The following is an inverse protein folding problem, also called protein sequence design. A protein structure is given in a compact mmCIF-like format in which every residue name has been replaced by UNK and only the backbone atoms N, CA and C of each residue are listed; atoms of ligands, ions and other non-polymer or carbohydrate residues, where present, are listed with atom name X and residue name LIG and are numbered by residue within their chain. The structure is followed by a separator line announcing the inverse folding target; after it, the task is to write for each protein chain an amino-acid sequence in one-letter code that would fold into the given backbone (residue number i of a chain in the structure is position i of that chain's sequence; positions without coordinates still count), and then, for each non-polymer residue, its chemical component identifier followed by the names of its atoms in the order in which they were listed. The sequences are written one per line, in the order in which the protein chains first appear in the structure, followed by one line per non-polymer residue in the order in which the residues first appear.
data_IF_843339228695
#
_entry.id   IF_843339228695
#
_cell.length_a   1.000
_cell.length_b   1.000
_cell.length_c   1.000
_cell.angle_alpha   90.00
_cell.angle_beta   90.00
_cell.angle_gamma   90.00
#
_symmetry.space_group_name_H-M   'P 1'
#
loop_
_entity.id
_entity.type
_entity.pdbx_description
1 polymer ?
#
# COMPACT_ATOMS: atom_id res chain seq x y z
N UNK A 1 14.02 -1.55 -30.85
CA UNK A 1 13.52 -0.95 -29.40
C UNK A 1 12.85 -1.25 -28.67
N UNK A 2 13.72 -2.78 -27.85
CA UNK A 2 13.16 -3.47 -27.26
C UNK A 2 14.12 -3.59 -25.56
N UNK A 3 15.16 -3.08 -25.43
CA UNK A 3 15.91 -2.99 -24.67
C UNK A 3 15.57 -2.08 -22.93
N UNK A 4 15.00 -1.25 -23.40
CA UNK A 4 15.18 0.26 -22.58
C UNK A 4 13.71 0.07 -21.80
N UNK A 5 13.10 -1.19 -21.57
CA UNK A 5 11.93 -1.42 -20.73
C UNK A 5 11.88 -2.17 -19.55
N UNK A 6 13.00 -2.76 -19.93
CA UNK A 6 13.16 -4.21 -18.99
C UNK A 6 14.09 -3.95 -17.40
N UNK A 7 14.58 -2.48 -17.52
CA UNK A 7 15.54 -2.21 -16.31
C UNK A 7 14.47 -1.13 -15.91
N UNK A 8 13.09 -1.15 -15.99
CA UNK A 8 12.58 0.25 -14.92
C UNK A 8 11.42 -0.20 -14.13
N UNK A 9 11.43 -1.78 -14.53
CA UNK A 9 10.33 -2.33 -13.47
C UNK A 9 10.95 -2.67 -11.85
N UNK A 10 11.67 -2.79 -11.80
CA UNK A 10 12.51 -2.34 -9.98
C UNK A 10 12.08 -1.53 -9.63
N UNK A 11 12.30 -0.35 -9.92
CA UNK A 11 11.93 0.88 -9.39
C UNK A 11 10.75 1.58 -8.92
N UNK A 12 9.24 1.31 -9.10
CA UNK A 12 8.35 0.96 -8.74
C UNK A 12 7.73 0.72 -7.21
N UNK A 13 7.94 1.98 -6.73
CA UNK A 13 7.46 2.13 -5.08
C UNK A 13 5.68 1.93 -5.29
N UNK A 14 5.13 1.86 -6.27
CA UNK A 14 3.84 1.97 -6.18
C UNK A 14 3.22 0.84 -7.03
N UNK A 15 2.12 0.07 -6.09
CA UNK A 15 1.25 -0.46 -6.77
C UNK A 15 0.24 0.02 -7.54
N UNK A 16 0.52 -0.75 -8.96
CA UNK A 16 -0.26 0.04 -10.21
C UNK A 16 -1.99 -0.37 -10.18
N UNK A 17 -2.82 -0.88 -9.20
CA UNK A 17 -3.90 -1.11 -9.11
C UNK A 17 -4.70 -0.31 -8.50
N UNK A 18 -3.79 0.14 -7.21
CA UNK A 18 -4.31 1.21 -5.99
C UNK A 18 -3.69 2.42 -6.18
N UNK A 19 -2.57 2.61 -7.01
CA UNK A 19 -1.74 3.60 -6.80
C UNK A 19 -1.24 3.92 -5.35
N UNK A 20 -1.33 2.95 -4.80
CA UNK A 20 -0.71 3.24 -3.45
C UNK A 20 0.66 2.33 -3.59
N UNK A 21 1.67 2.72 -2.16
CA UNK A 21 2.96 2.12 -1.89
C UNK A 21 2.81 0.66 -1.95
N UNK A 22 3.93 -0.33 -2.78
CA UNK A 22 3.45 -1.45 -2.75
C UNK A 22 4.32 -2.13 -1.30
N UNK A 23 4.10 -3.41 -1.44
CA UNK A 23 4.68 -4.24 -0.10
C UNK A 23 6.57 -3.40 0.25
N UNK A 24 7.19 -3.29 -1.10
CA UNK A 24 8.55 -3.41 -0.45
C UNK A 24 8.77 -1.67 -0.07
N UNK A 25 7.82 -0.79 -0.72
CA UNK A 25 7.87 0.34 0.19
C UNK A 25 7.45 0.60 1.54
N UNK A 26 6.29 -0.09 1.92
CA UNK A 26 5.69 -0.24 2.89
C UNK A 26 6.99 -0.87 4.25
N UNK A 27 7.36 -1.60 3.55
CA UNK A 27 8.55 -2.57 4.28
C UNK A 27 10.02 -1.41 4.90
N UNK A 28 10.28 -0.57 4.01
CA UNK A 28 11.05 0.55 3.69
C UNK A 28 10.84 1.49 4.45
N UNK A 29 9.14 2.11 4.58
CA UNK A 29 9.35 2.91 5.47
C UNK A 29 8.80 3.11 6.76
N UNK A 30 8.28 1.60 6.98
CA UNK A 30 8.19 1.23 8.46
C UNK A 30 9.80 0.94 9.19
N UNK A 31 10.47 0.43 8.29
CA UNK A 31 12.13 0.56 8.66
C UNK A 31 12.46 1.28 8.72
N UNK A 32 12.07 2.44 8.52
CA UNK A 32 12.53 4.37 8.37
C UNK A 32 11.93 4.69 9.79
N UNK A 33 10.59 4.26 10.26
CA UNK A 33 9.84 4.96 11.49
C UNK A 33 10.14 4.58 12.24
N UNK A 34 10.45 2.72 12.79
CA UNK A 34 11.57 2.62 13.65
C UNK A 34 12.79 3.07 13.92
N UNK A 35 13.96 2.79 13.03
CA UNK A 35 15.02 3.71 13.15
C UNK A 35 14.69 4.98 13.56
N UNK A 36 13.62 6.08 13.39
CA UNK A 36 13.37 7.34 13.96
C UNK A 36 13.03 7.04 15.41
N UNK A 37 12.09 6.67 15.80
CA UNK A 37 11.31 6.17 17.35
C UNK A 37 12.81 6.05 18.06
N UNK A 38 13.76 4.72 17.56
CA UNK A 38 14.69 4.28 18.19
C UNK A 38 15.67 5.50 18.80
N UNK A 39 16.02 6.21 17.59
CA UNK A 39 16.82 7.68 17.79
C UNK A 39 16.67 8.72 18.74
N UNK A 40 14.99 8.92 18.36
CA UNK A 40 14.38 10.52 19.02
C UNK A 40 14.66 10.12 21.00
N UNK A 41 14.50 9.04 21.36
CA UNK A 41 14.03 8.49 22.50
C UNK A 41 12.75 9.18 23.29
N UNK A 42 11.91 9.50 21.67
CA UNK A 42 10.55 10.21 22.15
C UNK A 42 9.40 9.10 22.79
N UNK A 43 8.63 10.10 23.76
CA UNK A 43 7.38 9.26 23.97
C UNK A 43 6.31 8.83 22.85
N UNK A 44 6.68 9.08 21.23
CA UNK A 44 5.76 9.17 20.24
C UNK A 44 5.58 7.78 20.12
N UNK A 45 4.42 6.99 20.15
CA UNK A 45 3.91 5.68 19.99
C UNK A 45 3.88 5.48 18.18
N UNK A 46 4.04 4.19 17.56
CA UNK A 46 4.03 4.20 16.22
C UNK A 46 3.00 3.31 16.47
N UNK A 47 1.45 2.88 15.51
CA UNK A 47 0.24 2.66 15.45
C UNK A 47 0.35 1.64 14.14
N UNK A 48 0.40 0.76 13.66
CA UNK A 48 0.52 -0.24 12.77
C UNK A 48 -1.32 -0.90 12.71
N UNK A 49 -1.72 -0.71 10.89
CA UNK A 49 -2.76 -1.23 11.22
C UNK A 49 -2.72 -2.25 9.79
N UNK A 50 -3.05 -3.55 10.27
CA UNK A 50 -3.23 -4.89 9.37
C UNK A 50 -4.37 -5.07 9.01
N UNK A 51 -4.87 -5.61 7.58
CA UNK A 51 -6.15 -5.80 7.61
C UNK A 51 -6.41 -6.67 6.27
N UNK A 52 -7.44 -7.45 5.89
CA UNK A 52 -7.73 -8.11 5.10
C UNK A 52 -9.18 -7.63 4.24
N UNK A 53 -9.43 -8.08 3.29
CA UNK A 53 -10.48 -7.89 2.31
C UNK A 53 -11.64 -9.40 2.54
N UNK A 54 -12.42 -9.32 3.36
CA UNK A 54 -13.41 -10.79 4.18
C UNK A 54 -14.05 -11.10 2.21
N UNK A 55 -13.70 -12.24 2.54
CA UNK A 55 -14.14 -13.08 1.01
C UNK A 55 -13.97 -12.26 -0.13
N UNK A 56 -12.52 -11.84 -0.26
CA UNK A 56 -12.21 -11.72 -1.63
C UNK A 56 -12.45 -12.78 -2.56
N UNK A 57 -12.33 -14.03 -2.74
CA UNK A 57 -11.95 -14.62 -3.45
C UNK A 57 -13.45 -14.92 -4.14
N UNK A 58 -14.36 -15.26 -3.30
CA UNK A 58 -16.02 -14.93 -3.67
C UNK A 58 -16.39 -14.28 -4.41
N UNK A 59 -16.07 -12.44 -3.82
CA UNK A 59 -16.04 -11.69 -4.36
C UNK A 59 -15.54 -11.76 -6.31
N UNK A 60 -14.39 -12.01 -6.07
CA UNK A 60 -13.91 -12.28 -7.06
C UNK A 60 -14.47 -13.22 -8.40
N UNK A 61 -15.04 -14.35 -7.85
CA UNK A 61 -15.81 -15.58 -8.28
C UNK A 61 -17.21 -14.94 -9.35
N UNK A 62 -17.91 -13.93 -8.15
CA UNK A 62 -19.08 -13.55 -8.46
C UNK A 62 -18.87 -12.06 -9.58
N UNK A 63 -17.85 -11.19 -9.00
CA UNK A 63 -17.96 -9.92 -10.02
C UNK A 63 -17.18 -10.00 -11.38
N UNK A 64 -16.23 -10.85 -11.56
CA UNK A 64 -15.29 -11.19 -12.52
C UNK A 64 -13.85 -10.21 -12.17
N UNK A 65 -12.97 -10.59 -12.80
CA UNK A 65 -11.23 -9.54 -12.64
C UNK A 65 -11.49 -8.18 -12.22
N UNK A 66 -12.19 -7.57 -13.46
CA UNK A 66 -12.06 -6.45 -13.76
C UNK A 66 -13.38 -5.57 -12.25
N UNK A 67 -14.08 -6.83 -12.03
CA UNK A 67 -15.48 -6.10 -10.78
C UNK A 67 -14.33 -6.19 -9.43
N UNK A 68 -13.77 -7.09 -9.35
CA UNK A 68 -12.37 -7.58 -8.03
C UNK A 68 -11.65 -6.27 -8.09
N UNK A 69 -10.88 -6.05 -9.14
CA UNK A 69 -9.74 -5.15 -8.98
C UNK A 69 -10.72 -3.64 -8.66
N UNK A 70 -11.83 -2.93 -9.62
CA UNK A 70 -12.60 -2.16 -8.94
C UNK A 70 -13.06 -1.94 -7.16
N UNK A 71 -13.86 -3.09 -6.65
CA UNK A 71 -13.72 -3.56 -5.20
C UNK A 71 -12.40 -2.85 -4.83
N UNK A 72 -11.11 -3.52 -4.62
CA UNK A 72 -9.91 -3.49 -4.50
C UNK A 72 -9.77 -1.82 -4.35
N UNK A 73 -9.71 -1.09 -5.51
CA UNK A 73 -9.40 -0.01 -5.71
C UNK A 73 -10.16 0.88 -4.90
N UNK A 74 -11.56 0.70 -4.75
CA UNK A 74 -12.59 1.53 -4.04
C UNK A 74 -12.48 1.38 -2.58
N UNK A 75 -11.73 0.08 -2.33
CA UNK A 75 -11.22 -0.04 -0.65
C UNK A 75 -10.44 0.72 -0.08
N UNK A 76 -9.02 0.85 -1.43
CA UNK A 76 -8.02 1.61 -0.97
C UNK A 76 -8.85 3.29 -1.11
N UNK A 77 -9.00 3.79 -2.09
CA UNK A 77 -9.59 4.95 -1.84
C UNK A 77 -10.19 4.74 -1.04
N UNK A 78 -11.07 4.53 0.14
CA UNK A 78 -11.89 4.49 1.12
C UNK A 78 -10.91 4.81 2.12
N UNK A 79 -9.66 3.74 2.51
CA UNK A 79 -8.93 3.88 3.48
C UNK A 79 -7.59 5.34 3.30
N UNK A 80 -7.82 5.55 2.11
CA UNK A 80 -6.76 6.57 1.91
C UNK A 80 -7.70 8.21 2.03
N UNK A 81 -8.83 8.25 2.11
CA UNK A 81 -9.70 9.44 2.59
C UNK A 81 -9.96 9.54 3.78
N UNK A 82 -9.69 8.22 4.73
CA UNK A 82 -9.92 8.28 6.07
C UNK A 82 -8.74 8.51 6.77
N UNK A 83 -7.57 8.08 6.06
CA UNK A 83 -6.28 8.79 6.80
C UNK A 83 -5.72 10.39 6.79
N UNK A 84 -5.42 10.80 7.76
CA UNK A 84 -4.56 11.99 7.50
C UNK A 84 -3.27 12.09 6.92
N UNK A 85 -3.35 13.14 6.47
CA UNK A 85 -1.76 13.42 6.27
C UNK A 85 -0.56 12.84 6.58
N UNK A 86 -0.96 12.44 7.58
CA UNK A 86 0.43 12.20 8.93
C UNK A 86 0.19 10.91 8.98
N UNK A 87 -0.81 9.97 8.80
CA UNK A 87 -0.88 8.95 8.73
C UNK A 87 -0.79 8.33 7.38
N UNK A 88 0.58 7.65 7.27
CA UNK A 88 1.00 7.26 5.90
C UNK A 88 -0.10 6.19 5.37
N UNK A 89 -0.43 6.33 4.88
CA UNK A 89 -1.67 5.58 3.79
C UNK A 89 -1.01 5.66 2.37
N UNK A 90 0.69 5.74 2.00
CA UNK A 90 1.27 5.42 0.80
C UNK A 90 1.17 6.12 -0.33
N UNK A 91 0.55 7.14 -0.19
CA UNK A 91 1.20 8.06 -0.61
C UNK A 91 1.28 9.16 0.12
#
# INVERSE_FOLDING_TARGET
MVKAHRELKPLSRIDPLTNLSNRRDIKYKIDCEISRFERKRSSETIFIILGDIDRLKENYLKLGGSGADNLITQVAESIVKECRKVGTVLH
#
